data_IF_368274598736
#
_entry.id   IF_368274598736
#
_cell.length_a   1.000
_cell.length_b   1.000
_cell.length_c   1.000
_cell.angle_alpha   90.00
_cell.angle_beta   90.00
_cell.angle_gamma   90.00
#
_symmetry.space_group_name_H-M   'P 1'
#
loop_
_entity.id
_entity.type
_entity.pdbx_description
1 polymer ?
#
# COMPACT_ATOMS: atom_id res chain seq x y z
N UNK A 1 -7.34 0.74 -11.11
CA UNK A 1 -7.06 1.43 -12.19
C UNK A 1 -6.84 2.14 -12.52
N UNK A 2 -6.17 3.14 -14.03
CA UNK A 2 -5.95 4.28 -14.33
C UNK A 2 -7.13 5.51 -13.87
N UNK A 3 -6.67 6.44 -13.85
CA UNK A 3 -8.38 6.78 -13.84
C UNK A 3 -8.16 8.28 -15.41
N UNK A 4 -7.13 8.29 -16.06
CA UNK A 4 -6.74 9.02 -17.48
C UNK A 4 -6.25 8.30 -18.54
N UNK A 5 -6.47 6.59 -18.48
CA UNK A 5 -5.95 5.95 -19.67
C UNK A 5 -6.70 6.02 -20.82
N UNK A 6 -7.87 5.49 -20.51
CA UNK A 6 -9.46 6.00 -21.48
C UNK A 6 -9.93 6.46 -21.17
N UNK A 7 -11.13 6.68 -22.16
CA UNK A 7 -12.67 7.13 -21.99
C UNK A 7 -13.46 6.44 -21.26
N UNK A 8 -13.32 5.01 -20.83
CA UNK A 8 -13.98 4.10 -20.43
C UNK A 8 -13.02 3.49 -19.19
N UNK A 9 -13.44 3.47 -17.98
CA UNK A 9 -12.78 2.95 -16.57
C UNK A 9 -12.52 1.62 -17.18
N UNK A 10 -13.95 0.88 -17.34
CA UNK A 10 -13.67 -0.90 -17.81
C UNK A 10 -12.48 -1.10 -18.66
N UNK A 11 -12.11 0.18 -19.53
CA UNK A 11 -10.89 -0.68 -20.66
C UNK A 11 -9.56 0.69 -19.72
N UNK A 12 -9.55 0.85 -19.07
CA UNK A 12 -8.62 1.56 -18.55
C UNK A 12 -7.16 0.49 -17.98
N UNK A 13 -6.55 0.61 -18.42
CA UNK A 13 -5.05 -0.36 -17.50
C UNK A 13 -5.13 -0.07 -15.83
N UNK A 14 -4.80 -1.33 -15.10
CA UNK A 14 -4.40 -1.64 -14.35
C UNK A 14 -3.18 -1.23 -13.71
N UNK A 15 -3.34 -0.26 -12.59
CA UNK A 15 -2.11 0.40 -11.96
C UNK A 15 -2.18 -0.17 -11.03
N UNK A 16 -2.97 -0.59 -10.15
CA UNK A 16 -3.09 -0.86 -8.80
C UNK A 16 -3.12 -0.02 -7.97
N UNK A 17 -2.86 0.31 -6.83
CA UNK A 17 -3.32 1.12 -5.68
C UNK A 17 -2.27 0.95 -4.75
N UNK A 18 -1.60 1.55 -3.92
CA UNK A 18 -0.77 1.60 -2.95
C UNK A 18 -1.32 2.42 -1.73
N UNK A 19 -0.72 1.37 -0.66
CA UNK A 19 -0.79 1.77 0.94
C UNK A 19 0.40 1.26 1.81
N UNK A 20 0.84 2.75 2.32
CA UNK A 20 1.85 2.38 3.18
C UNK A 20 1.72 2.77 4.63
N UNK A 21 2.46 1.86 5.75
CA UNK A 21 2.08 1.45 6.49
C UNK A 21 3.42 1.25 8.03
N UNK A 22 3.32 1.84 8.97
CA UNK A 22 4.00 1.56 10.22
C UNK A 22 3.75 0.27 10.48
N UNK A 23 5.10 -0.60 10.33
CA UNK A 23 4.92 -2.22 10.62
C UNK A 23 4.82 -2.42 12.69
N UNK A 24 4.54 -0.95 13.08
CA UNK A 24 5.29 -1.07 14.38
C UNK A 24 3.58 -1.06 15.28
N UNK A 25 3.53 -2.29 16.30
CA UNK A 25 2.09 -2.59 17.11
C UNK A 25 2.83 -2.78 18.27
N UNK A 26 2.01 -2.12 19.38
CA UNK A 26 2.35 -1.89 20.36
C UNK A 26 4.38 -1.99 20.83
N UNK A 27 4.84 -1.41 20.09
CA UNK A 27 6.46 -1.32 20.01
C UNK A 27 7.32 -2.17 19.58
N UNK A 28 6.20 -3.69 19.41
CA UNK A 28 6.89 -4.18 18.45
C UNK A 28 6.92 -4.29 16.78
N UNK A 29 8.15 -4.16 16.31
CA UNK A 29 8.03 -3.98 14.64
C UNK A 29 7.94 -5.83 14.29
N UNK A 30 6.80 -5.54 13.31
CA UNK A 30 6.17 -7.02 12.66
C UNK A 30 6.89 -6.86 10.90
N UNK A 31 6.93 -8.00 10.79
CA UNK A 31 6.95 -8.39 9.35
C UNK A 31 6.16 -9.28 8.49
N UNK A 32 5.87 -8.98 7.42
CA UNK A 32 4.70 -9.89 6.66
C UNK A 32 5.50 -10.30 5.75
N UNK A 33 4.10 -11.32 5.40
CA UNK A 33 4.37 -11.73 4.12
C UNK A 33 3.02 -12.01 3.27
N UNK A 34 2.49 -12.08 2.50
CA UNK A 34 1.35 -12.12 1.34
C UNK A 34 0.95 -13.27 1.33
N UNK A 35 -0.42 -13.90 1.87
CA UNK A 35 -0.69 -15.26 1.56
C UNK A 35 -2.26 -15.44 1.21
N UNK A 36 -3.12 -15.83 -0.35
CA UNK A 36 -4.28 -15.72 0.19
C UNK A 36 -5.26 -14.67 0.44
N UNK A 37 -4.69 -13.46 0.17
CA UNK A 37 -5.48 -12.54 -0.07
C UNK A 37 -5.23 -11.53 0.94
N UNK A 38 -4.23 -12.09 2.21
CA UNK A 38 -3.69 -11.27 3.40
C UNK A 38 -2.29 -10.91 3.59
N UNK A 39 -2.23 -9.93 4.44
CA UNK A 39 -0.48 -9.92 5.36
C UNK A 39 -0.61 -10.96 6.55
N UNK A 40 0.27 -11.87 6.61
CA UNK A 40 0.28 -12.47 7.82
C UNK A 40 1.41 -11.89 8.59
N UNK A 41 1.33 -11.58 9.91
CA UNK A 41 2.56 -11.22 10.28
C UNK A 41 3.15 -12.55 10.78
N UNK A 42 4.49 -12.26 10.99
CA UNK A 42 5.57 -13.47 11.82
C UNK A 42 5.93 -13.63 12.83
N UNK A 43 5.53 -12.68 13.24
CA UNK A 43 5.80 -12.69 14.99
C UNK A 43 4.71 -13.17 15.44
N UNK A 44 3.21 -13.04 15.54
CA UNK A 44 2.53 -13.50 15.65
C UNK A 44 1.16 -14.39 15.30
N UNK A 45 1.76 -14.43 13.40
CA UNK A 45 0.69 -14.95 12.70
C UNK A 45 -0.90 -14.34 12.79
N UNK A 46 -0.65 -13.15 13.41
CA UNK A 46 -1.84 -12.26 12.71
C UNK A 46 -2.17 -12.49 11.34
N UNK A 47 -3.61 -12.09 10.84
CA UNK A 47 -3.77 -12.01 9.57
C UNK A 47 -4.54 -10.44 9.61
N UNK A 48 -4.27 -9.86 8.38
CA UNK A 48 -4.04 -8.18 7.79
C UNK A 48 -4.80 -8.33 6.80
N UNK A 49 -5.87 -6.96 6.62
CA UNK A 49 -6.21 -7.21 5.60
C UNK A 49 -5.43 -5.62 4.81
N UNK A 50 -6.09 -5.73 3.26
CA UNK A 50 -5.38 -4.46 2.48
C UNK A 50 -5.16 -2.88 2.60
N UNK A 51 -6.45 -2.88 3.95
CA UNK A 51 -6.67 -1.43 4.90
C UNK A 51 -5.76 -1.21 6.22
N UNK A 52 -4.82 -2.51 6.52
CA UNK A 52 -3.58 -2.15 7.22
C UNK A 52 -4.91 -2.78 8.89
N UNK A 53 -5.86 -3.98 8.50
CA UNK A 53 -6.60 -3.95 9.66
C UNK A 53 -6.48 -5.32 10.35
N UNK A 54 -6.45 -5.63 11.07
CA UNK A 54 -6.13 -6.98 11.95
C UNK A 54 -7.37 -7.65 11.73
N UNK A 55 -7.69 -9.08 11.25
CA UNK A 55 -8.65 -9.28 11.09
C UNK A 55 -9.35 -10.61 11.85
N UNK A 56 -7.75 -11.51 12.20
CA UNK A 56 -7.91 -12.40 12.98
C UNK A 56 -6.38 -12.47 13.42
N UNK A 57 -6.62 -13.50 15.10
CA UNK A 57 -5.15 -13.70 15.59
C UNK A 57 -4.64 -12.91 16.76
N UNK A 58 -3.49 -13.01 17.17
CA UNK A 58 -3.49 -11.79 18.27
C UNK A 58 -4.07 -10.43 18.45
N UNK A 59 -3.64 -9.85 17.16
CA UNK A 59 -4.07 -8.65 16.82
C UNK A 59 -5.13 -8.13 16.53
N UNK A 60 -6.42 -8.93 16.27
CA UNK A 60 -7.76 -8.85 15.83
C UNK A 60 -7.86 -7.57 16.43
N UNK A 61 -8.36 -6.56 15.31
CA UNK A 61 -8.97 -5.39 15.75
C UNK A 61 -8.39 -4.09 15.33
N UNK A 62 -7.25 -4.54 16.08
CA UNK A 62 -6.00 -3.65 16.03
C UNK A 62 -5.59 -3.03 14.08
N UNK A 63 -5.60 -1.40 14.05
CA UNK A 63 -5.31 -0.91 12.52
C UNK A 63 -3.03 -0.86 12.51
N UNK A 64 -2.75 -1.38 11.42
CA UNK A 64 -1.51 -0.16 11.51
C UNK A 64 -1.37 1.30 11.06
N UNK A 65 -0.73 1.48 11.49
CA UNK A 65 -1.10 3.34 11.13
C UNK A 65 -0.25 3.59 9.60
N UNK A 66 -1.19 4.06 8.82
CA UNK A 66 -0.79 4.77 8.09
C UNK A 66 -0.14 5.96 7.62
N UNK A 67 1.45 5.58 7.32
CA UNK A 67 1.88 6.65 6.67
C UNK A 67 1.60 7.57 5.69
N UNK A 68 1.78 8.62 6.00
CA UNK A 68 0.85 9.52 4.85
C UNK A 68 2.32 9.35 3.47
N UNK A 69 1.67 9.15 2.35
CA UNK A 69 2.34 8.32 1.15
C UNK A 69 1.45 9.30 -0.43
N UNK A 70 2.08 9.23 -1.33
CA UNK A 70 1.49 9.29 -2.72
C UNK A 70 1.71 8.41 -3.84
N UNK A 71 0.88 8.24 -4.10
CA UNK A 71 0.80 7.38 -5.61
C UNK A 71 0.59 8.23 -7.02
N UNK A 72 1.44 8.71 -7.67
CA UNK A 72 1.48 10.29 -8.37
C UNK A 72 1.64 9.80 -9.89
N UNK A 73 0.38 10.00 -10.66
CA UNK A 73 1.27 10.27 -12.15
C UNK A 73 2.53 10.98 -12.93
N UNK A 74 3.72 10.63 -13.20
CA UNK A 74 4.70 11.15 -13.35
C UNK A 74 4.19 12.90 -13.85
N UNK A 75 3.82 12.91 -14.59
CA UNK A 75 3.03 14.38 -14.86
C UNK A 75 2.74 15.37 -14.11
N UNK A 76 2.40 14.84 -13.37
CA UNK A 76 2.08 15.76 -12.20
C UNK A 76 2.92 15.71 -11.05
N UNK A 77 3.55 14.98 -10.99
CA UNK A 77 5.04 14.94 -9.90
C UNK A 77 5.95 15.85 -10.56
N UNK A 78 6.25 15.80 -11.71
CA UNK A 78 7.10 16.49 -12.30
C UNK A 78 6.75 17.93 -12.24
N UNK A 79 5.57 18.54 -12.31
CA UNK A 79 4.69 19.89 -11.75
C UNK A 79 5.73 20.54 -10.90
N UNK A 80 5.70 19.49 -9.67
CA UNK A 80 6.14 20.08 -7.94
C UNK A 80 7.32 19.44 -7.82
N UNK A 81 8.10 18.73 -8.67
CA UNK A 81 9.22 18.42 -8.52
C UNK A 81 9.99 18.12 -9.22
N UNK A 82 10.39 19.62 -10.65
CA UNK A 82 11.30 19.16 -11.59
C UNK A 82 12.43 18.82 -12.43
N UNK A 83 13.24 18.77 -11.17
CA UNK A 83 14.80 18.43 -11.00
C UNK A 83 14.94 16.84 -10.68
N UNK A 84 13.50 15.79 -10.57
CA UNK A 84 13.31 14.25 -10.53
C UNK A 84 14.35 14.17 -11.38
N UNK A 85 15.30 13.08 -11.62
CA UNK A 85 15.87 12.30 -12.00
C UNK A 85 15.10 11.06 -12.65
N UNK A 86 15.12 11.25 -13.86
CA UNK A 86 14.69 9.70 -14.13
C UNK A 86 15.67 8.27 -14.48
N UNK A 87 15.98 7.11 -13.76
CA UNK A 87 16.24 6.23 -14.36
C UNK A 87 16.24 5.38 -15.07
N UNK A 88 16.37 5.03 -15.80
CA UNK A 88 15.68 3.69 -17.20
C UNK A 88 16.19 2.65 -16.88
N UNK A 89 15.57 1.90 -17.15
CA UNK A 89 16.01 0.50 -16.29
C UNK A 89 16.76 -0.31 -17.62
#
# INVERSE_FOLDING_TARGET
VSALDDGTIADSKEVGSTGVFNPVVDGKKLTFKYKDGYFIDNETGSRWDITGKAVDGKYIGKNLERIKHGDYFAFAWFVFRPDTDIYLK
#
